data_IF_423276924929
#
_entry.id   IF_423276924929
#
_cell.length_a   1.000
_cell.length_b   1.000
_cell.length_c   1.000
_cell.angle_alpha   90.00
_cell.angle_beta   90.00
_cell.angle_gamma   90.00
#
_symmetry.space_group_name_H-M   'P 1'
#
loop_
_entity.id
_entity.type
_entity.pdbx_description
1 polymer ?
#
# COMPACT_ATOMS: atom_id res chain seq x y z
N UNK A 1 -74.37 -57.33 69.84
CA UNK A 1 -75.51 -58.69 70.11
C UNK A 1 -74.62 -59.07 71.62
N UNK A 2 -75.21 -58.91 72.45
CA UNK A 2 -74.99 -59.84 74.27
C UNK A 2 -73.81 -59.82 75.01
N UNK A 3 -74.06 -59.55 76.28
CA UNK A 3 -74.44 -59.13 77.20
C UNK A 3 -73.71 -59.56 78.44
N UNK A 4 -74.04 -58.71 79.36
CA UNK A 4 -74.44 -59.31 81.09
C UNK A 4 -72.97 -60.04 81.79
N UNK A 5 -72.37 -59.38 82.75
CA UNK A 5 -72.71 -59.27 84.17
C UNK A 5 -71.49 -58.53 85.32
N UNK A 6 -71.89 -57.50 85.90
CA UNK A 6 -72.84 -57.86 87.08
C UNK A 6 -71.68 -58.51 88.24
N UNK A 7 -71.24 -57.61 89.22
CA UNK A 7 -71.09 -57.85 90.64
C UNK A 7 -70.64 -56.72 91.22
N UNK A 8 -71.79 -55.95 92.16
CA UNK A 8 -71.81 -54.91 93.23
C UNK A 8 -71.17 -55.61 94.24
N UNK A 9 -71.00 -54.88 95.34
CA UNK A 9 -71.18 -54.87 97.22
C UNK A 9 -69.42 -54.56 97.40
N UNK A 10 -69.46 -53.18 98.00
CA UNK A 10 -70.66 -53.00 99.28
C UNK A 10 -69.03 -53.03 100.73
N UNK A 11 -69.08 -51.24 101.33
CA UNK A 11 -68.50 -51.02 102.36
C UNK A 11 -67.14 -51.30 103.15
N UNK A 12 -66.28 -50.51 103.41
CA UNK A 12 -65.91 -49.98 105.20
C UNK A 12 -66.08 -48.56 104.88
N UNK A 13 -66.97 -48.21 105.84
CA UNK A 13 -66.71 -47.15 106.51
C UNK A 13 -66.09 -47.66 107.48
N UNK A 14 -64.97 -47.21 107.42
CA UNK A 14 -64.12 -46.98 108.43
C UNK A 14 -63.17 -46.06 108.60
N UNK A 15 -63.93 -45.51 109.20
CA UNK A 15 -63.17 -43.92 110.27
C UNK A 15 -61.96 -44.37 110.50
N UNK A 16 -60.84 -44.68 110.41
CA UNK A 16 -59.49 -44.08 110.75
C UNK A 16 -59.79 -42.67 111.21
N UNK A 17 -59.31 -42.89 112.44
CA UNK A 17 -58.80 -41.91 113.19
C UNK A 17 -57.37 -41.79 112.51
N UNK A 18 -57.20 -40.74 112.15
CA UNK A 18 -55.76 -40.16 112.37
C UNK A 18 -54.63 -40.05 113.31
N UNK A 19 -54.25 -40.99 113.50
CA UNK A 19 -53.31 -41.67 114.89
C UNK A 19 -52.32 -40.56 114.13
N UNK A 20 -51.92 -39.38 114.93
CA UNK A 20 -50.84 -38.43 114.26
C UNK A 20 -49.26 -38.96 114.70
N UNK A 21 -49.02 -39.28 113.40
CA UNK A 21 -47.22 -39.44 113.35
C UNK A 21 -46.74 -40.81 112.85
N UNK A 22 -47.56 -41.47 111.64
CA UNK A 22 -47.37 -42.69 111.39
C UNK A 22 -46.33 -42.79 110.26
N UNK A 23 -45.25 -43.72 110.17
CA UNK A 23 -44.03 -43.79 108.77
C UNK A 23 -44.48 -44.48 108.05
N UNK A 24 -44.13 -45.23 106.76
CA UNK A 24 -44.70 -45.89 105.72
C UNK A 24 -43.08 -46.33 105.17
N UNK A 25 -43.58 -47.40 104.56
CA UNK A 25 -42.35 -47.86 103.49
C UNK A 25 -43.28 -48.59 102.43
N UNK A 26 -42.63 -48.38 101.15
CA UNK A 26 -43.14 -49.04 99.94
C UNK A 26 -42.14 -49.68 99.74
N UNK A 27 -42.14 -50.99 98.38
CA UNK A 27 -41.56 -51.72 98.05
C UNK A 27 -41.79 -51.86 96.36
N UNK A 28 -41.14 -51.43 95.07
CA UNK A 28 -41.33 -51.31 93.26
C UNK A 28 -39.95 -52.31 92.86
N UNK A 29 -40.52 -53.67 92.34
CA UNK A 29 -41.74 -54.64 92.70
C UNK A 29 -41.55 -55.15 94.07
N UNK A 30 -42.65 -55.65 94.53
CA UNK A 30 -42.99 -56.64 96.05
C UNK A 30 -42.24 -58.00 95.60
N UNK A 31 -41.61 -58.58 94.35
CA UNK A 31 -40.99 -59.78 94.43
C UNK A 31 -40.39 -59.37 93.59
N UNK A 32 -38.91 -60.05 94.00
CA UNK A 32 -37.80 -60.17 93.35
C UNK A 32 -37.60 -61.55 92.52
N UNK A 33 -38.20 -61.51 91.19
CA UNK A 33 -37.96 -62.90 90.02
C UNK A 33 -36.56 -62.76 89.72
N UNK A 34 -35.57 -63.49 89.96
CA UNK A 34 -34.20 -64.29 89.86
C UNK A 34 -33.77 -63.52 88.09
N UNK A 35 -33.08 -62.91 87.84
CA UNK A 35 -32.73 -62.90 86.57
C UNK A 35 -33.56 -62.01 85.70
N UNK A 36 -34.89 -61.71 85.88
CA UNK A 36 -35.94 -61.11 84.99
C UNK A 36 -36.18 -59.86 86.02
N UNK A 37 -36.42 -59.58 86.77
CA UNK A 37 -36.32 -57.93 87.64
C UNK A 37 -35.70 -57.22 87.45
N UNK A 38 -35.70 -56.34 86.73
CA UNK A 38 -34.87 -55.16 86.07
C UNK A 38 -34.07 -54.17 87.19
N UNK A 39 -34.93 -54.26 88.39
CA UNK A 39 -34.99 -53.00 89.68
C UNK A 39 -36.02 -53.46 90.63
N UNK A 40 -34.99 -53.57 91.65
CA UNK A 40 -36.32 -53.01 93.41
C UNK A 40 -35.93 -51.96 93.35
N UNK A 41 -37.29 -50.93 94.24
CA UNK A 41 -36.80 -50.25 94.57
C UNK A 41 -37.34 -49.79 96.57
N UNK A 42 -37.25 -49.40 97.38
CA UNK A 42 -37.10 -49.65 98.25
C UNK A 42 -37.60 -47.90 98.89
N UNK A 43 -38.82 -47.43 99.17
CA UNK A 43 -39.09 -46.28 99.97
C UNK A 43 -39.76 -46.11 101.48
N UNK A 44 -39.15 -45.07 102.47
CA UNK A 44 -38.89 -45.15 103.62
C UNK A 44 -39.77 -43.71 103.22
N UNK A 45 -41.42 -43.39 103.66
CA UNK A 45 -41.76 -41.78 104.08
C UNK A 45 -42.33 -41.68 105.60
N UNK A 46 -42.35 -40.65 106.20
CA UNK A 46 -43.05 -39.83 107.17
C UNK A 46 -43.64 -38.51 106.57
N UNK A 47 -45.62 -38.73 106.43
CA UNK A 47 -45.80 -37.90 106.04
C UNK A 47 -46.23 -36.47 106.55
N UNK A 48 -45.92 -35.40 105.96
CA UNK A 48 -46.35 -33.89 106.24
C UNK A 48 -47.18 -33.58 107.55
N UNK A 49 -46.81 -33.19 108.50
CA UNK A 49 -47.64 -33.41 109.74
C UNK A 49 -48.45 -31.53 109.78
N UNK A 50 -49.02 -31.20 109.46
CA UNK A 50 -49.51 -30.29 109.29
C UNK A 50 -50.37 -28.84 111.02
N UNK A 51 -49.83 -29.65 111.93
CA UNK A 51 -51.00 -29.06 113.33
C UNK A 51 -50.33 -30.06 114.52
N UNK A 52 -49.35 -31.04 114.16
CA UNK A 52 -48.97 -31.97 115.43
C UNK A 52 -47.70 -31.36 116.55
N UNK A 53 -47.04 -30.45 116.06
CA UNK A 53 -45.11 -30.11 116.41
C UNK A 53 -44.11 -30.83 116.02
N UNK A 54 -44.80 -31.85 115.91
CA UNK A 54 -42.99 -33.53 115.26
C UNK A 54 -42.72 -32.44 113.94
N UNK A 55 -41.12 -32.76 114.60
CA UNK A 55 -40.30 -32.42 113.51
C UNK A 55 -38.90 -33.61 113.41
N UNK A 56 -39.45 -34.11 112.12
CA UNK A 56 -38.53 -35.62 111.50
C UNK A 56 -36.62 -34.70 112.02
N UNK A 57 -36.17 -35.51 112.80
CA UNK A 57 -34.82 -34.98 112.88
C UNK A 57 -33.83 -36.79 111.72
N UNK A 58 -34.38 -37.82 111.89
CA UNK A 58 -33.61 -38.77 110.82
C UNK A 58 -35.04 -39.35 110.52
N UNK A 59 -34.39 -40.34 109.39
CA UNK A 59 -34.95 -41.46 108.29
C UNK A 59 -34.00 -42.37 108.52
N UNK A 60 -34.52 -43.69 108.73
CA UNK A 60 -33.18 -44.67 108.39
C UNK A 60 -34.28 -45.63 107.91
N UNK A 61 -33.90 -46.05 106.55
CA UNK A 61 -34.20 -47.60 106.31
C UNK A 61 -33.02 -48.30 106.77
N UNK A 62 -34.17 -49.81 107.30
CA UNK A 62 -33.09 -50.96 108.41
C UNK A 62 -33.66 -52.32 107.53
N UNK A 63 -32.95 -53.64 107.41
CA UNK A 63 -32.91 -54.33 106.97
C UNK A 63 -32.82 -56.03 108.10
N UNK A 64 -33.96 -56.55 108.06
CA UNK A 64 -33.89 -57.38 109.22
C UNK A 64 -32.73 -58.46 108.59
N UNK A 65 -31.90 -58.96 108.68
CA UNK A 65 -31.19 -59.78 108.96
C UNK A 65 -31.41 -61.67 108.96
N UNK A 66 -30.99 -62.37 108.38
CA UNK A 66 -31.49 -63.73 109.12
C UNK A 66 -31.31 -63.81 110.57
N UNK A 67 -30.48 -63.36 111.14
CA UNK A 67 -30.16 -63.74 113.10
C UNK A 67 -31.26 -62.58 113.79
N UNK A 68 -32.21 -62.04 112.92
CA UNK A 68 -33.60 -60.94 113.47
C UNK A 68 -32.97 -59.84 114.04
N UNK A 69 -31.97 -60.33 113.69
CA UNK A 69 -31.37 -58.51 113.79
C UNK A 69 -31.50 -57.05 112.73
N UNK A 70 -32.11 -55.95 113.33
CA UNK A 70 -31.90 -54.69 112.31
C UNK A 70 -30.87 -54.00 111.54
N UNK A 71 -30.42 -54.41 110.71
CA UNK A 71 -29.08 -53.64 110.16
C UNK A 71 -29.82 -52.47 109.62
N UNK A 72 -29.01 -51.23 109.92
CA UNK A 72 -29.40 -49.98 109.21
C UNK A 72 -28.35 -49.94 107.67
N UNK A 73 -29.50 -49.70 106.58
CA UNK A 73 -28.88 -49.64 105.43
C UNK A 73 -28.36 -48.02 105.05
N UNK A 74 -29.29 -47.23 105.40
CA UNK A 74 -28.91 -46.05 104.64
C UNK A 74 -29.96 -45.28 106.00
N UNK A 75 -29.38 -43.99 106.38
CA UNK A 75 -30.57 -43.14 106.86
C UNK A 75 -29.70 -41.56 106.09
N UNK A 76 -30.99 -40.54 107.12
CA UNK A 76 -30.53 -39.46 106.75
C UNK A 76 -31.11 -38.52 107.69
N UNK A 77 -30.52 -37.51 107.99
CA UNK A 77 -30.33 -36.79 109.42
C UNK A 77 -30.50 -35.39 108.68
N UNK A 78 -31.60 -34.61 109.85
CA UNK A 78 -31.79 -32.94 109.52
C UNK A 78 -30.18 -31.69 109.78
N UNK A 79 -29.71 -32.57 110.38
CA UNK A 79 -28.11 -32.01 110.85
C UNK A 79 -26.71 -31.82 109.57
N UNK A 80 -27.49 -32.92 109.04
CA UNK A 80 -26.48 -33.16 107.58
C UNK A 80 -26.43 -32.48 106.12
N UNK A 81 -27.47 -31.41 106.21
CA UNK A 81 -28.09 -30.81 105.08
C UNK A 81 -29.36 -31.62 104.43
N UNK A 82 -29.84 -32.53 104.82
CA UNK A 82 -30.43 -33.70 103.84
C UNK A 82 -29.75 -34.32 103.15
N UNK A 83 -28.41 -34.93 103.62
CA UNK A 83 -27.83 -36.25 102.56
C UNK A 83 -27.96 -37.03 103.55
N UNK A 84 -28.01 -38.13 101.94
CA UNK A 84 -28.00 -39.30 102.70
C UNK A 84 -26.64 -40.07 103.06
N UNK A 85 -26.98 -40.95 103.98
CA UNK A 85 -25.67 -41.80 104.63
C UNK A 85 -26.12 -42.91 104.26
N UNK A 86 -24.78 -43.70 103.77
CA UNK A 86 -25.22 -44.90 103.84
C UNK A 86 -24.02 -46.16 104.60
N UNK A 87 -25.03 -46.66 105.33
CA UNK A 87 -24.50 -47.19 107.12
C UNK A 87 -23.45 -48.69 106.51
N UNK A 88 -24.21 -49.33 105.32
CA UNK A 88 -23.36 -50.58 104.77
C UNK A 88 -23.71 -50.93 103.54
N UNK A 89 -22.26 -50.50 102.48
CA UNK A 89 -22.43 -50.70 100.81
C UNK A 89 -22.86 -51.90 100.88
N UNK A 90 -21.78 -53.01 101.58
CA UNK A 90 -22.29 -54.39 101.23
C UNK A 90 -23.58 -54.86 100.22
N UNK A 91 -25.23 -54.32 100.49
CA UNK A 91 -25.89 -54.93 99.83
C UNK A 91 -26.06 -54.09 98.22
N UNK A 92 -25.01 -53.80 97.42
CA UNK A 92 -25.43 -53.68 96.11
C UNK A 92 -26.20 -52.40 95.71
N UNK A 93 -26.26 -51.44 96.44
CA UNK A 93 -27.62 -50.48 96.09
C UNK A 93 -26.90 -49.66 94.73
N UNK A 94 -27.45 -49.64 94.06
CA UNK A 94 -27.11 -48.75 92.70
C UNK A 94 -27.27 -46.94 92.77
N UNK A 95 -28.04 -47.11 93.55
CA UNK A 95 -28.91 -45.41 93.65
C UNK A 95 -29.86 -45.70 95.56
N UNK A 96 -29.29 -43.93 95.48
CA UNK A 96 -30.03 -43.48 96.60
C UNK A 96 -30.17 -42.13 96.76
N UNK A 97 -31.54 -41.73 97.52
CA UNK A 97 -32.22 -40.29 97.40
C UNK A 97 -32.99 -40.48 98.63
N UNK A 98 -33.12 -39.13 99.05
CA UNK A 98 -34.02 -38.39 99.91
C UNK A 98 -33.81 -37.28 100.85
N UNK A 99 -34.92 -37.03 101.30
CA UNK A 99 -35.02 -35.31 102.10
C UNK A 99 -35.55 -35.29 103.32
N UNK A 100 -35.04 -34.63 104.28
CA UNK A 100 -36.17 -33.93 105.44
C UNK A 100 -36.76 -33.00 105.38
N UNK A 101 -38.26 -32.61 105.17
CA UNK A 101 -38.61 -31.73 104.93
C UNK A 101 -40.27 -31.98 105.94
N UNK A 102 -40.43 -31.01 106.85
CA UNK A 102 -41.51 -31.25 107.51
C UNK A 102 -42.84 -30.57 107.08
N UNK A 103 -42.86 -29.67 106.10
CA UNK A 103 -43.54 -29.04 105.57
C UNK A 103 -44.35 -30.39 104.31
N UNK A 104 -43.50 -30.78 103.39
CA UNK A 104 -43.98 -31.46 102.57
C UNK A 104 -44.01 -32.72 102.50
N UNK A 105 -43.17 -33.42 103.55
CA UNK A 105 -43.54 -34.74 104.26
C UNK A 105 -41.48 -35.05 103.59
N UNK A 106 -41.31 -35.99 104.01
CA UNK A 106 -39.74 -36.72 104.41
C UNK A 106 -39.76 -37.93 104.16
N UNK A 107 -38.52 -38.49 102.80
CA UNK A 107 -38.56 -39.61 102.51
C UNK A 107 -37.02 -40.01 101.93
N UNK A 108 -36.68 -41.39 101.96
CA UNK A 108 -35.71 -41.77 101.91
C UNK A 108 -35.88 -43.22 100.77
N UNK A 109 -35.22 -43.20 99.38
CA UNK A 109 -35.15 -44.40 98.89
C UNK A 109 -33.80 -45.11 98.46
N UNK A 110 -33.85 -46.20 98.36
CA UNK A 110 -32.93 -46.93 97.36
C UNK A 110 -33.49 -47.74 96.52
N UNK A 111 -32.74 -48.37 95.75
CA UNK A 111 -32.62 -48.72 93.92
C UNK A 111 -31.50 -49.73 94.37
N UNK A 112 -31.89 -50.47 93.64
CA UNK A 112 -30.70 -52.17 93.04
C UNK A 112 -31.67 -52.11 91.68
N UNK A 113 -30.36 -52.24 90.54
CA UNK A 113 -30.85 -52.50 89.26
C UNK A 113 -30.26 -53.96 89.60
N UNK A 114 -31.24 -55.22 88.71
CA UNK A 114 -30.86 -56.59 88.69
C UNK A 114 -30.39 -56.91 89.99
N UNK A 115 -31.35 -56.41 90.82
CA UNK A 115 -31.52 -57.26 92.16
C UNK A 115 -31.55 -58.66 92.69
N UNK A 116 -31.29 -59.07 93.02
CA UNK A 116 -30.52 -60.48 93.49
C UNK A 116 -31.61 -61.12 94.79
N UNK A 117 -31.26 -62.32 95.34
CA UNK A 117 -32.41 -62.95 96.72
C UNK A 117 -31.66 -62.30 97.64
N UNK A 118 -30.26 -62.04 98.12
CA UNK A 118 -29.61 -61.04 99.12
C UNK A 118 -30.53 -59.60 99.35
N UNK A 119 -31.32 -59.19 97.84
CA UNK A 119 -32.02 -57.86 98.20
C UNK A 119 -33.58 -58.36 98.83
N UNK A 120 -34.16 -59.58 98.35
CA UNK A 120 -35.10 -59.73 99.34
C UNK A 120 -34.99 -59.72 101.10
N UNK A 121 -36.27 -60.25 101.40
CA UNK A 121 -36.35 -59.43 102.88
C UNK A 121 -36.83 -58.65 103.54
N UNK A 122 -37.07 -58.63 104.72
CA UNK A 122 -38.21 -57.53 105.32
C UNK A 122 -37.37 -56.33 106.02
N UNK A 123 -37.69 -55.08 105.29
CA UNK A 123 -37.56 -53.77 105.59
C UNK A 123 -37.81 -52.93 106.23
N UNK A 124 -37.57 -52.29 107.07
CA UNK A 124 -37.79 -51.47 108.34
C UNK A 124 -37.93 -49.72 108.12
N UNK A 125 -38.63 -48.97 107.95
CA UNK A 125 -38.46 -47.68 107.68
C UNK A 125 -38.70 -47.43 109.40
N UNK A 126 -37.66 -46.69 109.46
CA UNK A 126 -37.56 -45.97 111.15
C UNK A 126 -37.59 -44.64 110.88
N UNK A 127 -38.42 -43.99 111.74
CA UNK A 127 -38.53 -42.30 111.69
C UNK A 127 -38.18 -41.91 113.32
N UNK A 128 -36.88 -41.26 113.48
CA UNK A 128 -37.24 -40.25 114.90
C UNK A 128 -37.53 -39.02 114.23
N UNK A 129 -38.52 -38.76 115.41
CA UNK A 129 -39.11 -36.69 115.53
C UNK A 129 -38.99 -36.64 117.11
N UNK A 130 -39.04 -35.28 117.20
CA UNK A 130 -39.30 -34.22 118.57
C UNK A 130 -40.19 -33.44 118.02
N UNK A 131 -40.78 -33.63 119.58
CA UNK A 131 -41.94 -32.90 119.45
C UNK A 131 -41.44 -31.42 120.09
N UNK A 132 -42.70 -30.25 119.80
CA UNK A 132 -42.05 -28.78 120.33
C UNK A 132 -41.37 -28.89 121.93
N UNK A 133 -41.54 -29.84 122.65
CA UNK A 133 -40.84 -30.10 124.10
C UNK A 133 -39.58 -30.84 123.98
N UNK A 134 -39.15 -31.04 122.96
CA UNK A 134 -38.00 -31.45 122.49
C UNK A 134 -37.62 -32.71 122.86
N UNK A 135 -39.13 -33.55 123.14
CA UNK A 135 -39.31 -34.84 123.25
C UNK A 135 -39.23 -35.85 122.37
N UNK A 136 -38.29 -36.72 122.21
CA UNK A 136 -38.19 -38.15 121.24
C UNK A 136 -38.58 -38.62 120.89
N UNK A 137 -39.70 -39.24 119.97
CA UNK A 137 -40.40 -40.08 119.15
C UNK A 137 -39.44 -41.10 118.20
N UNK A 138 -40.03 -42.12 118.42
CA UNK A 138 -39.59 -43.12 116.79
C UNK A 138 -40.77 -44.21 116.71
N UNK A 139 -41.15 -44.01 115.43
CA UNK A 139 -42.22 -44.42 114.92
C UNK A 139 -41.51 -45.43 113.48
N UNK A 140 -41.94 -46.90 113.68
CA UNK A 140 -41.45 -47.71 112.66
C UNK A 140 -42.08 -48.49 111.97
N UNK A 141 -42.28 -48.92 110.86
CA UNK A 141 -42.68 -49.63 109.76
C UNK A 141 -41.99 -50.84 109.17
N UNK A 142 -42.66 -51.81 108.55
CA UNK A 142 -41.91 -52.91 108.03
C UNK A 142 -42.32 -53.28 106.70
N UNK A 143 -41.53 -53.57 105.81
CA UNK A 143 -42.45 -54.38 104.23
C UNK A 143 -41.47 -55.44 104.05
N UNK A 144 -42.21 -56.31 103.61
CA UNK A 144 -41.07 -57.54 102.92
C UNK A 144 -40.81 -57.69 101.17
N UNK A 145 -40.03 -57.79 100.72
CA UNK A 145 -40.04 -57.74 99.26
C UNK A 145 -39.37 -59.94 99.52
N UNK A 146 -40.54 -60.22 98.66
CA UNK A 146 -40.29 -61.56 98.28
C UNK A 146 -39.04 -62.06 97.60
N UNK A 147 -38.47 -62.72 97.20
CA UNK A 147 -37.86 -63.86 96.06
C UNK A 147 -38.39 -64.64 95.95
N UNK A 148 -38.44 -64.96 94.21
CA UNK A 148 -39.03 -66.14 93.57
C UNK A 148 -38.03 -66.47 92.18
N UNK A 149 -38.26 -67.86 91.98
CA UNK A 149 -37.75 -68.23 90.83
C UNK A 149 -38.91 -67.67 89.66
N UNK A 150 -38.15 -67.29 88.31
CA UNK A 150 -38.82 -66.64 87.44
C UNK A 150 -40.10 -68.01 87.17
N UNK A 151 -41.21 -67.82 86.77
CA UNK A 151 -42.10 -68.88 85.83
C UNK A 151 -41.97 -68.88 84.78
N UNK A 152 -42.31 -70.87 84.38
CA UNK A 152 -42.18 -71.19 83.03
C UNK A 152 -43.04 -69.96 81.82
N UNK A 153 -44.14 -69.36 82.24
CA UNK A 153 -44.50 -68.34 82.21
C UNK A 153 -43.89 -67.33 81.74
N UNK A 154 -43.39 -66.31 82.30
CA UNK A 154 -42.23 -64.98 82.51
C UNK A 154 -41.38 -65.41 81.16
N UNK A 155 -40.35 -66.45 81.52
CA UNK A 155 -39.57 -67.21 80.29
C UNK A 155 -40.29 -67.18 79.36
N UNK A 156 -41.69 -67.67 78.92
CA UNK A 156 -42.27 -68.02 77.78
C UNK A 156 -42.28 -66.45 76.90
N UNK A 157 -42.92 -65.61 78.08
CA UNK A 157 -43.60 -64.21 77.44
C UNK A 157 -41.89 -63.48 77.05
N UNK A 158 -40.97 -63.56 77.36
CA UNK A 158 -39.72 -63.41 77.21
C UNK A 158 -39.30 -63.33 75.85
N UNK A 159 -38.86 -64.83 75.50
CA UNK A 159 -39.33 -65.69 74.32
C UNK A 159 -39.98 -65.12 73.11
N UNK A 160 -41.67 -65.02 73.53
CA UNK A 160 -42.13 -64.81 72.61
C UNK A 160 -41.72 -63.30 71.73
N UNK A 161 -41.57 -62.42 72.97
CA UNK A 161 -40.75 -60.76 73.03
C UNK A 161 -40.09 -60.89 71.47
N UNK A 162 -38.63 -61.57 72.18
CA UNK A 162 -37.61 -61.59 71.19
C UNK A 162 -37.50 -62.24 70.24
N UNK A 163 -38.63 -63.20 70.08
CA UNK A 163 -38.88 -63.79 68.32
C UNK A 163 -39.54 -62.90 67.81
N UNK A 164 -40.78 -61.82 68.11
CA UNK A 164 -41.05 -61.14 67.40
C UNK A 164 -40.23 -59.50 67.14
N UNK A 165 -39.44 -59.12 68.10
CA UNK A 165 -38.64 -58.42 67.40
C UNK A 165 -37.42 -58.89 66.47
N UNK A 166 -36.79 -60.00 66.73
CA UNK A 166 -35.87 -60.98 65.08
C UNK A 166 -36.71 -60.70 64.09
N UNK A 167 -37.85 -61.19 64.05
CA UNK A 167 -38.82 -61.45 63.11
C UNK A 167 -39.18 -59.92 62.38
N UNK A 168 -39.45 -59.03 63.30
CA UNK A 168 -39.78 -57.62 62.85
C UNK A 168 -38.17 -57.10 62.14
N UNK A 169 -37.37 -57.29 62.59
CA UNK A 169 -35.93 -56.78 62.04
C UNK A 169 -35.67 -57.47 60.58
N UNK A 170 -35.79 -59.05 60.49
CA UNK A 170 -35.64 -59.83 59.52
C UNK A 170 -36.43 -59.07 58.41
N UNK A 171 -37.53 -59.16 58.79
CA UNK A 171 -38.50 -58.14 57.83
C UNK A 171 -38.13 -57.08 57.20
N UNK A 172 -37.48 -56.10 58.31
CA UNK A 172 -36.97 -54.58 57.68
C UNK A 172 -35.77 -54.90 56.26
N UNK A 173 -35.02 -55.87 57.18
CA UNK A 173 -33.75 -56.53 55.98
C UNK A 173 -34.25 -56.83 55.14
N UNK A 174 -35.22 -57.76 54.77
CA UNK A 174 -35.68 -57.90 53.38
C UNK A 174 -35.93 -57.01 52.56
N UNK A 175 -36.45 -56.26 53.55
CA UNK A 175 -37.72 -54.60 52.68
C UNK A 175 -36.26 -53.43 52.32
N UNK A 176 -34.97 -53.91 52.87
CA UNK A 176 -34.22 -53.07 52.98
C UNK A 176 -33.18 -53.58 51.37
N UNK A 177 -33.22 -55.00 51.95
CA UNK A 177 -32.33 -55.49 50.18
C UNK A 177 -33.16 -55.67 49.39
N UNK A 178 -34.12 -55.66 49.07
CA UNK A 178 -35.46 -55.63 48.29
C UNK A 178 -35.16 -54.32 47.31
N UNK A 179 -34.52 -53.04 48.15
CA UNK A 179 -34.92 -51.39 48.19
C UNK A 179 -33.56 -51.63 47.55
N UNK A 180 -32.31 -52.07 48.01
CA UNK A 180 -30.98 -52.24 47.32
C UNK A 180 -31.27 -52.69 46.22
N UNK A 181 -31.55 -53.41 45.89
CA UNK A 181 -31.59 -54.22 44.92
C UNK A 181 -32.04 -53.52 43.77
N UNK A 182 -33.42 -52.65 43.81
CA UNK A 182 -33.89 -51.99 43.12
C UNK A 182 -33.14 -50.85 41.96
N UNK A 183 -32.19 -50.34 43.53
CA UNK A 183 -31.64 -49.08 43.28
C UNK A 183 -30.64 -49.54 42.62
N UNK A 184 -30.08 -51.00 42.69
CA UNK A 184 -28.68 -50.98 41.98
C UNK A 184 -29.18 -51.27 40.58
N UNK A 185 -30.65 -51.97 40.33
CA UNK A 185 -30.94 -52.16 38.87
C UNK A 185 -31.09 -51.09 38.10
N UNK A 186 -31.41 -49.90 38.48
CA UNK A 186 -32.28 -48.33 38.54
C UNK A 186 -30.51 -47.91 38.09
N UNK A 187 -29.65 -48.08 39.33
CA UNK A 187 -27.64 -47.60 38.56
C UNK A 187 -27.16 -48.45 37.28
N UNK A 188 -27.74 -49.24 37.11
CA UNK A 188 -26.75 -50.24 36.26
C UNK A 188 -27.53 -49.88 34.54
N UNK A 189 -29.03 -49.68 34.74
CA UNK A 189 -29.54 -49.10 33.79
C UNK A 189 -28.98 -47.53 33.04
N UNK A 190 -28.71 -47.11 34.35
CA UNK A 190 -28.21 -45.54 34.20
C UNK A 190 -26.79 -45.61 33.49
N UNK A 191 -25.97 -46.64 33.70
CA UNK A 191 -24.77 -46.84 33.64
C UNK A 191 -24.55 -47.38 32.35
N UNK A 192 -25.73 -47.97 31.47
CA UNK A 192 -25.87 -48.26 30.02
C UNK A 192 -25.86 -47.14 29.29
N UNK A 193 -26.87 -46.46 29.73
CA UNK A 193 -27.47 -44.86 29.05
C UNK A 193 -26.06 -44.15 28.74
N UNK A 194 -25.22 -44.04 30.01
CA UNK A 194 -24.16 -43.10 29.95
C UNK A 194 -23.43 -43.79 28.90
N UNK A 195 -22.99 -45.35 28.75
CA UNK A 195 -21.76 -45.56 27.93
C UNK A 195 -22.13 -45.63 26.51
N UNK A 196 -23.74 -45.78 26.25
CA UNK A 196 -24.01 -45.29 24.76
C UNK A 196 -23.80 -43.77 24.46
N UNK A 197 -24.21 -42.67 25.52
CA UNK A 197 -23.51 -41.13 25.57
C UNK A 197 -22.65 -40.95 24.79
N UNK A 198 -21.50 -42.11 25.71
CA UNK A 198 -19.87 -42.03 25.24
C UNK A 198 -19.49 -41.93 24.34
N UNK A 199 -20.17 -43.52 23.91
CA UNK A 199 -19.91 -43.65 22.33
C UNK A 199 -20.02 -42.71 21.33
N UNK A 200 -21.50 -42.12 21.24
CA UNK A 200 -21.90 -41.51 20.90
C UNK A 200 -21.06 -40.35 20.74
N UNK A 201 -20.88 -39.37 21.63
CA UNK A 201 -19.91 -38.21 21.65
C UNK A 201 -18.71 -38.55 21.11
N UNK A 202 -17.82 -39.68 21.50
CA UNK A 202 -16.60 -40.09 20.55
C UNK A 202 -16.70 -40.25 19.10
N UNK A 203 -17.66 -40.81 18.77
CA UNK A 203 -18.50 -40.47 17.18
C UNK A 203 -18.29 -39.16 16.58
N UNK A 204 -19.18 -38.21 17.46
CA UNK A 204 -19.24 -36.98 16.95
C UNK A 204 -17.95 -36.32 17.06
N UNK A 205 -17.01 -36.39 18.08
CA UNK A 205 -15.49 -35.98 18.26
C UNK A 205 -14.78 -36.53 16.91
N UNK A 206 -14.45 -37.76 16.85
CA UNK A 206 -14.31 -38.29 15.46
C UNK A 206 -14.49 -37.47 14.24
N UNK A 207 -15.98 -37.40 13.95
CA UNK A 207 -16.43 -36.70 13.00
C UNK A 207 -15.94 -35.36 12.51
N UNK A 208 -16.00 -34.45 14.00
CA UNK A 208 -15.56 -32.91 14.33
C UNK A 208 -13.68 -33.06 14.09
N UNK A 209 -13.09 -33.98 14.32
CA UNK A 209 -11.66 -33.88 14.31
C UNK A 209 -11.41 -34.43 12.30
N UNK A 210 -12.40 -34.84 12.21
CA UNK A 210 -12.14 -35.08 10.27
C UNK A 210 -12.60 -33.58 9.66
N UNK A 211 -13.25 -33.04 10.16
CA UNK A 211 -13.67 -31.62 9.58
C UNK A 211 -13.10 -30.61 9.76
N UNK A 212 -11.85 -30.67 11.00
CA UNK A 212 -11.38 -29.95 11.46
C UNK A 212 -9.63 -29.94 10.56
N UNK A 213 -9.58 -31.33 10.22
CA UNK A 213 -8.19 -31.46 9.11
C UNK A 213 -8.53 -31.35 8.13
N UNK A 214 -9.83 -31.26 7.11
CA UNK A 214 -9.99 -30.89 6.31
C UNK A 214 -10.01 -29.18 6.14
N UNK A 215 -10.63 -28.52 6.77
CA UNK A 215 -10.47 -26.96 7.15
C UNK A 215 -9.06 -26.73 7.10
N UNK A 216 -7.94 -27.30 7.52
CA UNK A 216 -6.72 -27.15 8.20
C UNK A 216 -6.18 -26.86 6.69
N UNK A 217 -6.16 -27.62 5.67
CA UNK A 217 -6.21 -28.21 4.19
C UNK A 217 -6.49 -27.07 3.48
N UNK A 218 -7.39 -27.00 3.65
CA UNK A 218 -8.33 -25.58 2.76
C UNK A 218 -7.10 -24.20 3.32
N UNK A 219 -7.14 -24.21 4.52
CA UNK A 219 -6.54 -23.02 4.55
C UNK A 219 -4.88 -22.85 4.31
N UNK A 220 -4.63 -23.93 4.37
CA UNK A 220 -3.06 -23.96 3.64
C UNK A 220 -3.07 -23.72 2.18
N UNK A 221 -4.02 -24.18 1.35
CA UNK A 221 -4.01 -24.02 0.14
C UNK A 221 -4.62 -22.55 -0.21
N UNK A 222 -5.29 -21.90 0.86
CA UNK A 222 -5.79 -20.35 0.75
C UNK A 222 -4.06 -19.86 1.01
N UNK A 223 -3.51 -20.36 1.98
CA UNK A 223 -1.95 -19.43 2.24
C UNK A 223 -1.09 -19.59 0.94
N UNK A 224 -0.72 -20.36 0.34
CA UNK A 224 -0.24 -20.89 -0.48
C UNK A 224 -0.25 -19.75 -1.80
N UNK A 225 -2.07 -19.44 -1.97
CA UNK A 225 -2.85 -19.15 -2.97
C UNK A 225 -2.43 -17.68 -2.50
N UNK A 226 -2.47 -17.05 -1.64
CA UNK A 226 -2.64 -15.48 -1.46
C UNK A 226 -0.52 -15.27 -1.24
N UNK A 227 0.04 -16.50 -0.76
CA UNK A 227 1.74 -15.48 -1.04
C UNK A 227 2.22 -15.65 -2.50
N UNK A 228 1.32 -16.44 -3.56
CA UNK A 228 1.66 -16.31 -5.03
C UNK A 228 1.20 -15.38 -5.52
N UNK A 229 -0.78 -14.39 -4.75
CA UNK A 229 -0.69 -13.51 -5.48
C UNK A 229 0.22 -12.33 -4.75
N UNK A 230 0.58 -12.28 -3.79
CA UNK A 230 1.42 -11.36 -3.31
C UNK A 230 2.88 -11.05 -3.83
N UNK A 231 3.36 -12.38 -4.56
CA UNK A 231 4.19 -12.11 -5.47
C UNK A 231 3.99 -11.82 -6.59
N UNK A 232 3.30 -11.81 -7.05
CA UNK A 232 2.53 -11.21 -8.85
C UNK A 232 2.72 -10.11 -8.36
N UNK A 233 1.77 -9.79 -7.18
CA UNK A 233 1.54 -7.73 -6.75
C UNK A 233 3.56 -7.16 -6.76
N UNK A 234 4.28 -7.54 -6.42
CA UNK A 234 5.36 -7.33 -6.25
C UNK A 234 6.16 -7.32 -7.70
N UNK A 235 5.89 -8.60 -8.65
CA UNK A 235 6.01 -8.15 -10.00
C UNK A 235 5.62 -6.94 -10.58
N UNK A 236 4.44 -6.87 -10.60
CA UNK A 236 3.89 -5.75 -11.02
C UNK A 236 3.96 -4.65 -11.03
N UNK A 237 4.25 -4.31 -9.07
CA UNK A 237 4.83 -3.19 -8.61
C UNK A 237 6.06 -2.29 -9.51
N UNK A 238 7.28 -3.38 -9.62
CA UNK A 238 8.56 -3.41 -10.44
C UNK A 238 8.39 -3.11 -12.06
N UNK A 239 7.25 -4.15 -12.86
CA UNK A 239 7.12 -3.17 -13.37
C UNK A 239 6.38 -1.97 -14.08
N UNK A 240 5.67 -1.38 -13.00
CA UNK A 240 5.18 -0.33 -12.81
C UNK A 240 6.42 1.34 -12.58
N UNK A 241 6.77 0.40 -11.12
CA UNK A 241 8.56 1.31 -11.69
C UNK A 241 9.06 1.12 -12.94
N UNK A 242 9.79 0.44 -13.46
CA UNK A 242 9.69 0.34 -15.32
C UNK A 242 9.24 1.18 -15.85
N UNK A 243 8.04 0.69 -16.19
CA UNK A 243 7.35 1.56 -16.65
C UNK A 243 7.54 3.51 -16.75
N UNK A 244 7.54 3.20 -15.66
CA UNK A 244 8.23 5.25 -14.49
C UNK A 244 9.08 5.72 -15.19
N UNK A 245 10.25 4.81 -15.26
CA UNK A 245 11.47 5.06 -15.60
C UNK A 245 11.66 5.49 -16.83
N UNK A 246 10.92 4.67 -17.93
CA UNK A 246 10.71 4.55 -19.40
C UNK A 246 10.16 5.55 -20.02
N UNK A 247 9.33 6.53 -18.97
CA UNK A 247 8.34 7.33 -19.22
C UNK A 247 8.99 8.70 -19.24
N UNK A 248 9.81 8.64 -18.24
CA UNK A 248 10.66 9.91 -17.73
C UNK A 248 11.56 9.51 -19.20
N UNK A 249 12.48 8.75 -18.81
CA UNK A 249 13.68 8.90 -20.36
C UNK A 249 13.31 8.94 -21.72
N UNK A 250 11.62 9.08 -21.93
CA UNK A 250 10.44 9.27 -23.31
C UNK A 250 10.57 10.91 -22.71
N UNK A 251 9.88 11.56 -22.20
CA UNK A 251 9.97 13.03 -21.91
C UNK A 251 10.94 13.68 -21.87
N UNK A 252 12.35 13.28 -21.67
CA UNK A 252 13.40 13.63 -21.71
C UNK A 252 14.16 14.10 -22.80
N UNK A 253 13.83 12.58 -24.00
CA UNK A 253 14.12 12.72 -25.47
C UNK A 253 13.12 13.59 -26.28
N UNK A 254 11.84 13.90 -26.15
CA UNK A 254 10.89 15.01 -26.35
C UNK A 254 11.34 16.44 -25.96
N UNK A 255 11.81 16.87 -24.51
CA UNK A 255 12.51 17.96 -24.43
C UNK A 255 13.38 18.53 -25.50
N UNK A 256 14.70 17.06 -25.45
CA UNK A 256 15.24 17.64 -26.46
C UNK A 256 14.90 17.79 -27.77
N UNK A 257 14.20 17.17 -28.38
CA UNK A 257 13.81 16.85 -29.63
C UNK A 257 12.83 18.42 -29.94
N UNK A 258 12.38 19.02 -28.59
CA UNK A 258 11.94 20.26 -28.77
C UNK A 258 12.69 21.34 -28.74
N UNK A 259 13.78 21.31 -28.14
CA UNK A 259 15.07 22.40 -28.32
C UNK A 259 15.54 22.14 -29.71
N UNK A 260 15.97 20.91 -30.12
CA UNK A 260 16.36 20.97 -31.71
C UNK A 260 15.84 21.46 -32.35
N UNK A 261 14.28 21.47 -32.37
CA UNK A 261 13.16 22.02 -33.34
C UNK A 261 13.30 23.32 -33.14
N UNK A 262 13.42 24.29 -31.58
CA UNK A 262 13.36 24.98 -31.68
C UNK A 262 14.61 26.00 -32.64
N UNK A 263 16.03 25.37 -32.49
CA UNK A 263 17.55 25.55 -32.85
C UNK A 263 17.48 25.82 -34.64
N UNK A 264 16.67 24.84 -34.99
CA UNK A 264 16.32 24.26 -36.66
C UNK A 264 15.51 25.66 -37.26
N UNK A 265 14.11 26.02 -35.90
CA UNK A 265 13.41 27.44 -36.14
C UNK A 265 14.52 28.48 -36.66
N UNK A 266 15.41 28.68 -35.84
CA UNK A 266 16.02 29.85 -35.97
C UNK A 266 16.88 29.66 -37.01
N UNK A 267 17.47 28.73 -37.24
CA UNK A 267 18.39 28.63 -38.56
C UNK A 267 17.76 28.91 -39.83
N UNK A 268 16.42 28.46 -39.99
CA UNK A 268 15.36 28.69 -40.90
C UNK A 268 15.37 29.87 -41.36
N UNK A 269 15.13 30.82 -40.52
CA UNK A 269 14.64 32.50 -40.31
C UNK A 269 16.12 33.00 -41.02
N UNK A 270 17.43 32.73 -39.88
CA UNK A 270 18.51 33.06 -40.66
C UNK A 270 18.66 32.80 -42.27
N UNK A 271 18.54 31.66 -42.73
CA UNK A 271 18.69 31.49 -44.18
C UNK A 271 17.97 32.23 -44.84
N UNK A 272 16.65 32.44 -43.83
CA UNK A 272 15.66 33.34 -45.14
C UNK A 272 15.79 34.76 -45.18
N UNK A 273 16.30 35.42 -43.98
CA UNK A 273 17.36 36.33 -44.70
C UNK A 273 18.26 36.62 -45.33
N UNK A 274 19.21 35.73 -45.35
CA UNK A 274 20.51 35.73 -46.40
C UNK A 274 19.99 35.40 -47.87
N UNK A 275 18.79 34.74 -47.95
CA UNK A 275 17.75 34.66 -49.51
C UNK A 275 17.44 36.00 -49.71
N UNK A 276 17.04 36.56 -48.92
CA UNK A 276 16.21 38.00 -49.34
C UNK A 276 17.45 39.08 -49.77
N UNK A 277 18.78 39.20 -48.87
CA UNK A 277 19.96 39.83 -49.18
C UNK A 277 20.44 39.38 -50.63
N UNK A 278 20.59 38.11 -50.59
CA UNK A 278 20.92 37.80 -52.40
C UNK A 278 19.99 37.86 -53.81
N UNK A 279 18.53 38.20 -53.04
CA UNK A 279 18.07 38.46 -53.70
C UNK A 279 18.17 39.97 -54.43
N UNK A 280 18.07 40.35 -53.23
CA UNK A 280 18.35 42.45 -53.63
C UNK A 280 19.35 42.57 -54.12
N UNK A 281 20.85 42.10 -53.68
CA UNK A 281 22.21 42.19 -54.13
C UNK A 281 22.03 41.49 -56.09
N UNK A 282 21.26 40.05 -56.36
CA UNK A 282 20.88 40.20 -57.74
C UNK A 282 20.32 40.96 -58.33
N UNK A 283 19.11 41.71 -58.43
CA UNK A 283 18.25 42.43 -58.39
C UNK A 283 19.14 43.85 -58.75
N UNK A 284 20.04 44.12 -57.96
CA UNK A 284 21.22 45.53 -58.46
C UNK A 284 21.99 45.03 -59.18
N UNK A 285 22.83 43.76 -59.10
CA UNK A 285 23.71 43.58 -60.23
C UNK A 285 22.80 43.41 -61.84
N UNK A 286 22.01 43.18 -61.39
CA UNK A 286 20.78 42.80 -62.90
C UNK A 286 20.70 44.39 -63.23
N UNK A 287 19.95 45.45 -62.45
CA UNK A 287 20.27 46.90 -63.05
C UNK A 287 21.49 47.54 -63.20
N UNK A 288 22.73 46.95 -62.61
CA UNK A 288 23.78 47.88 -63.03
C UNK A 288 24.16 47.28 -64.52
N UNK A 289 23.83 45.62 -64.78
CA UNK A 289 23.94 44.74 -66.45
C UNK A 289 23.26 46.37 -67.46
N UNK A 290 22.06 45.71 -67.09
CA UNK A 290 21.36 47.13 -67.83
C UNK A 290 21.79 47.97 -68.41
N UNK A 291 22.22 49.25 -67.35
CA UNK A 291 23.32 49.77 -67.38
C UNK A 291 24.58 50.32 -68.30
N UNK A 292 25.31 49.08 -67.86
CA UNK A 292 26.28 48.72 -69.01
C UNK A 292 25.79 48.46 -70.65
N UNK A 293 25.11 47.30 -70.53
CA UNK A 293 24.58 46.70 -72.02
C UNK A 293 24.09 48.53 -72.45
N UNK A 294 23.26 49.35 -72.04
CA UNK A 294 22.81 50.47 -72.86
C UNK A 294 24.05 51.43 -72.80
N UNK A 295 24.94 51.67 -72.08
CA UNK A 295 26.14 52.60 -72.78
C UNK A 295 26.96 52.03 -73.67
N UNK A 296 26.97 50.81 -73.69
CA UNK A 296 27.54 49.95 -74.57
C UNK A 296 27.30 49.91 -76.21
N UNK A 297 25.73 50.28 -76.05
CA UNK A 297 24.89 50.72 -77.12
C UNK A 297 25.24 51.55 -77.60
N UNK A 298 25.36 52.41 -76.73
CA UNK A 298 25.44 54.54 -76.91
C UNK A 298 26.74 54.75 -77.52
N UNK A 299 27.99 53.80 -77.08
CA UNK A 299 29.26 53.69 -77.63
C UNK A 299 29.37 53.46 -78.91
N UNK A 300 28.61 52.33 -79.00
CA UNK A 300 28.63 51.46 -80.77
C UNK A 300 28.25 52.57 -81.74
N UNK A 301 26.70 53.12 -81.47
CA UNK A 301 26.29 53.94 -81.96
C UNK A 301 27.56 55.75 -82.12
N UNK A 302 27.95 55.84 -81.25
CA UNK A 302 28.82 56.70 -81.49
C UNK A 302 29.96 56.67 -81.90
N UNK A 303 30.49 55.62 -82.02
CA UNK A 303 31.41 55.05 -83.27
C UNK A 303 31.47 55.02 -84.29
N UNK A 304 29.89 54.42 -84.71
CA UNK A 304 29.67 54.47 -86.14
C UNK A 304 29.09 55.85 -86.87
N UNK A 305 28.63 56.47 -85.62
CA UNK A 305 28.79 58.18 -86.16
C UNK A 305 29.91 58.58 -86.32
N UNK A 306 30.88 58.54 -85.59
CA UNK A 306 32.18 59.33 -86.21
C UNK A 306 32.52 58.49 -87.25
N UNK A 307 32.93 57.43 -87.63
CA UNK A 307 32.93 57.12 -88.63
C UNK A 307 32.41 56.89 -89.76
N UNK A 308 31.26 57.38 -89.91
CA UNK A 308 30.75 57.97 -90.90
C UNK A 308 30.54 59.33 -91.25
N UNK A 309 31.33 60.46 -90.29
CA UNK A 309 31.64 61.67 -89.98
C UNK A 309 33.11 62.00 -91.40
N UNK A 310 34.15 61.15 -90.90
CA UNK A 310 34.95 60.99 -91.53
C UNK A 310 35.58 60.48 -93.09
N UNK A 311 34.50 59.21 -92.57
CA UNK A 311 34.96 58.28 -94.10
C UNK A 311 33.52 58.28 -95.00
N UNK A 312 33.44 57.99 -96.06
CA UNK A 312 32.64 57.43 -97.15
C UNK A 312 33.16 55.89 -97.21
N UNK A 313 32.47 55.27 -96.72
CA UNK A 313 32.70 53.88 -97.06
C UNK A 313 32.19 52.91 -98.20
N UNK A 314 32.99 52.57 -99.32
CA UNK A 314 32.07 51.67 -100.54
C UNK A 314 31.49 50.84 -100.00
N UNK A 315 31.41 49.92 -101.44
CA UNK A 315 31.30 48.42 -101.50
C UNK A 315 32.44 47.26 -101.03
N UNK A 316 32.11 46.26 -100.38
CA UNK A 316 33.44 45.31 -100.43
C UNK A 316 33.92 44.83 -101.79
N UNK A 317 34.89 44.89 -102.14
CA UNK A 317 35.56 45.12 -103.96
C UNK A 317 36.55 44.19 -103.50
N UNK A 318 36.57 43.14 -104.08
CA UNK A 318 37.54 42.01 -104.01
C UNK A 318 38.32 41.72 -103.06
N UNK A 319 37.63 41.15 -101.55
CA UNK A 319 37.82 41.34 -100.57
C UNK A 319 38.47 42.26 -99.59
N UNK A 320 38.48 43.76 -100.29
CA UNK A 320 38.77 44.41 -99.79
C UNK A 320 37.51 45.87 -99.37
N UNK A 321 37.48 46.19 -98.67
CA UNK A 321 37.01 47.89 -98.06
C UNK A 321 37.53 49.04 -98.22
N UNK A 322 37.10 49.86 -99.24
CA UNK A 322 37.86 51.16 -99.31
C UNK A 322 36.83 52.36 -98.77
N UNK A 323 37.48 52.83 -97.90
CA UNK A 323 37.52 54.26 -97.22
C UNK A 323 38.00 55.94 -98.01
N UNK A 324 37.02 56.21 -98.11
CA UNK A 324 37.13 57.48 -99.22
C UNK A 324 37.25 58.68 -97.93
N UNK A 325 38.38 59.75 -97.64
CA UNK A 325 38.19 60.39 -96.16
C UNK A 325 37.44 62.21 -96.75
N UNK A 326 36.49 62.51 -95.50
CA UNK A 326 35.58 63.49 -96.08
C UNK A 326 36.60 64.39 -95.21
N UNK A 327 37.43 64.85 -94.79
CA UNK A 327 38.60 65.68 -94.63
C UNK A 327 39.58 65.40 -95.33
N UNK A 328 40.45 66.98 -95.29
CA UNK A 328 41.72 66.63 -95.78
C UNK A 328 43.17 66.81 -94.65
N UNK A 329 43.60 66.15 -94.49
CA UNK A 329 44.78 65.68 -94.10
C UNK A 329 46.10 66.51 -93.95
N UNK A 330 46.84 67.05 -93.15
CA UNK A 330 48.12 67.84 -93.00
C UNK A 330 49.07 67.01 -93.89
N UNK A 331 49.18 66.03 -93.84
CA UNK A 331 49.76 65.15 -94.72
C UNK A 331 49.88 63.73 -95.24
N UNK A 332 50.71 63.43 -96.22
CA UNK A 332 50.52 61.70 -96.38
C UNK A 332 50.57 60.73 -95.54
N UNK A 333 51.44 61.23 -94.19
CA UNK A 333 51.39 60.52 -92.71
C UNK A 333 50.40 60.64 -92.29
N UNK A 334 49.73 61.85 -92.23
CA UNK A 334 48.75 61.34 -91.45
C UNK A 334 47.34 60.74 -92.08
N UNK A 335 47.24 60.91 -93.32
CA UNK A 335 46.19 59.93 -94.10
C UNK A 335 46.70 58.39 -93.71
N UNK A 336 47.89 58.29 -93.47
CA UNK A 336 48.87 56.66 -93.26
C UNK A 336 47.99 56.15 -92.13
N UNK A 337 48.15 57.01 -91.22
CA UNK A 337 47.60 56.98 -89.51
C UNK A 337 46.25 56.99 -89.74
N UNK A 338 45.27 57.59 -90.25
CA UNK A 338 43.96 57.33 -90.46
C UNK A 338 43.45 55.80 -90.78
N UNK A 339 44.67 55.46 -91.85
CA UNK A 339 44.00 54.18 -92.37
C UNK A 339 44.19 53.14 -91.89
N UNK A 340 45.58 53.62 -90.79
CA UNK A 340 45.78 52.20 -89.89
C UNK A 340 44.81 52.58 -88.70
N UNK A 341 44.46 53.45 -88.34
CA UNK A 341 43.38 53.59 -87.35
C UNK A 341 41.74 52.51 -87.81
N UNK A 342 41.90 52.41 -89.32
CA UNK A 342 40.26 51.78 -89.56
C UNK A 342 40.92 50.53 -89.67
N UNK A 343 42.13 49.75 -89.53
CA UNK A 343 42.98 48.68 -90.09
C UNK A 343 43.51 48.22 -91.17
N UNK A 344 43.78 49.50 -92.10
CA UNK A 344 44.10 49.48 -93.68
C UNK A 344 45.24 50.26 -93.68
N UNK A 345 45.42 50.94 -94.58
CA UNK A 345 46.91 51.41 -95.26
C UNK A 345 46.14 52.03 -96.59
N UNK A 346 47.26 53.14 -96.81
CA UNK A 346 46.50 54.39 -98.09
C UNK A 346 46.58 52.85 -99.48
N UNK A 347 45.11 53.12 -99.53
CA UNK A 347 45.19 52.58 -100.82
C UNK A 347 46.35 52.46 -102.15
N UNK A 348 46.60 50.62 -102.51
CA UNK A 348 48.00 50.78 -103.28
C UNK A 348 46.75 49.98 -104.62
N UNK A 349 46.95 50.99 -105.51
CA UNK A 349 46.45 50.68 -107.17
C UNK A 349 47.44 49.55 -107.75
N UNK A 350 47.15 48.03 -107.57
CA UNK A 350 48.02 46.97 -108.66
C UNK A 350 47.43 47.30 -109.64
N UNK A 351 45.78 47.47 -110.10
CA UNK A 351 45.14 47.01 -111.53
C UNK A 351 44.73 47.93 -111.42
N UNK A 352 43.99 48.06 -112.63
CA UNK A 352 43.07 48.91 -114.00
C UNK A 352 41.86 48.66 -112.83
N UNK A 353 41.22 47.85 -112.36
CA UNK A 353 39.77 47.36 -112.09
C UNK A 353 39.70 48.09 -110.84
N UNK A 354 40.86 48.19 -110.16
CA UNK A 354 40.88 48.79 -108.45
C UNK A 354 41.17 50.41 -108.82
N UNK A 355 41.63 50.85 -109.71
CA UNK A 355 41.55 52.37 -110.68
C UNK A 355 39.98 52.67 -110.38
N UNK A 356 39.55 51.96 -111.44
CA UNK A 356 38.06 51.77 -111.81
C UNK A 356 36.90 51.95 -110.89
N UNK A 357 37.26 51.13 -109.40
CA UNK A 357 36.53 51.07 -108.50
C UNK A 357 36.60 52.36 -107.42
N UNK A 358 38.21 52.96 -107.65
CA UNK A 358 38.21 53.61 -106.83
C UNK A 358 37.51 55.44 -107.24
N UNK A 359 37.57 55.66 -108.87
CA UNK A 359 36.86 56.29 -109.51
C UNK A 359 35.06 56.33 -108.87
N UNK A 360 35.09 54.94 -108.81
CA UNK A 360 33.29 54.73 -108.65
C UNK A 360 32.64 55.56 -107.36
N UNK A 361 33.81 55.01 -106.13
CA UNK A 361 33.63 55.56 -104.53
C UNK A 361 33.74 56.83 -104.77
N UNK A 362 35.00 57.75 -105.69
CA UNK A 362 34.82 59.34 -105.47
C UNK A 362 33.32 60.00 -105.98
N UNK A 363 33.54 59.30 -107.13
CA UNK A 363 31.82 59.58 -108.17
C UNK A 363 32.42 61.16 -109.04
N UNK A 364 30.89 61.28 -109.01
CA UNK A 364 30.70 62.42 -109.69
C UNK A 364 32.21 63.62 -109.51
N UNK A 365 33.11 65.02 -110.22
CA UNK A 365 33.94 65.37 -109.54
C UNK A 365 32.96 67.28 -109.32
N UNK A 366 32.91 66.98 -107.77
CA UNK A 366 32.42 68.49 -107.95
C UNK A 366 33.12 69.62 -107.80
N UNK A 367 34.43 69.26 -107.99
CA UNK A 367 35.13 70.94 -108.40
C UNK A 367 36.55 70.44 -109.25
N UNK A 368 36.62 70.76 -109.96
CA UNK A 368 38.40 70.11 -111.01
C UNK A 368 39.42 69.99 -110.23
N UNK A 369 39.72 70.78 -109.15
CA UNK A 369 40.89 70.79 -108.24
C UNK A 369 41.42 69.77 -107.06
N UNK A 370 40.05 68.95 -106.87
CA UNK A 370 40.49 68.33 -106.23
C UNK A 370 41.42 66.63 -106.67
N UNK A 371 42.29 66.52 -105.24
CA UNK A 371 43.15 65.31 -105.44
C UNK A 371 42.88 64.24 -104.16
N UNK A 372 43.34 63.14 -104.85
CA UNK A 372 42.84 61.88 -103.73
C UNK A 372 44.65 61.26 -103.60
N UNK A 373 45.30 61.17 -102.33
CA UNK A 373 46.44 60.36 -102.28
C UNK A 373 45.65 58.99 -102.07
N UNK A 374 47.64 58.51 -102.60
CA UNK A 374 46.83 56.56 -102.72
C UNK A 374 48.76 56.58 -102.30
N UNK A 375 48.57 55.34 -101.71
CA UNK A 375 49.54 54.76 -101.33
C UNK A 375 51.10 54.64 -102.13
N UNK A 376 51.04 55.06 -103.18
CA UNK A 376 52.14 55.25 -103.69
C UNK A 376 53.30 56.00 -103.67
N UNK A 377 54.45 56.17 -103.14
CA UNK A 377 55.80 57.33 -102.99
C UNK A 377 57.08 56.77 -103.72
N UNK A 378 58.17 57.29 -104.01
CA UNK A 378 58.83 57.73 -104.07
C UNK A 378 59.97 58.23 -103.31
N UNK A 379 59.08 58.19 -101.97
CA UNK A 379 60.01 58.61 -100.74
C UNK A 379 61.42 57.73 -100.22
N UNK A 380 62.90 58.70 -100.74
CA UNK A 380 63.65 58.10 -100.30
C UNK A 380 64.76 57.38 -101.59
N UNK A 381 63.80 57.44 -102.88
CA UNK A 381 64.56 56.86 -104.00
C UNK A 381 63.75 57.66 -105.11
N UNK A 382 63.99 59.12 -105.84
CA UNK A 382 63.65 59.72 -106.99
C UNK A 382 63.55 58.82 -107.46
N UNK A 383 62.33 58.89 -108.61
CA UNK A 383 62.03 58.87 -109.63
C UNK A 383 61.73 56.80 -109.71
N UNK A 384 61.84 56.25 -108.15
CA UNK A 384 61.37 54.72 -108.12
C UNK A 384 60.45 54.84 -107.09
N UNK A 385 58.92 54.83 -108.11
CA UNK A 385 58.05 54.85 -107.38
C UNK A 385 57.60 53.47 -106.69
N UNK A 386 56.99 52.84 -105.62
CA UNK A 386 56.61 51.87 -105.04
C UNK A 386 55.35 52.37 -104.08
N UNK A 387 54.73 51.11 -103.46
CA UNK A 387 53.32 51.41 -102.55
C UNK A 387 54.14 51.04 -101.67
N UNK A 388 53.55 52.34 -100.43
CA UNK A 388 54.32 52.79 -99.12
C UNK A 388 53.94 51.45 -97.81
N UNK A 389 52.99 50.94 -98.14
CA UNK A 389 52.63 49.29 -96.94
C UNK A 389 52.99 47.89 -97.85
N UNK A 390 52.98 47.73 -99.33
CA UNK A 390 53.54 46.61 -99.78
C UNK A 390 55.26 46.33 -99.98
N UNK A 391 55.51 48.05 -100.32
CA UNK A 391 56.96 48.16 -100.51
C UNK A 391 57.44 47.66 -102.18
N UNK A 392 56.22 47.32 -103.00
CA UNK A 392 56.50 46.45 -103.91
C UNK A 392 56.48 48.08 -105.47
N UNK A 393 56.50 47.88 -106.55
CA UNK A 393 56.54 48.66 -107.26
C UNK A 393 55.03 49.29 -107.46
N UNK A 394 54.79 50.25 -108.11
CA UNK A 394 53.59 50.38 -108.36
C UNK A 394 52.91 49.54 -109.50
N UNK A 395 51.92 48.82 -109.28
CA UNK A 395 50.70 47.83 -110.11
C UNK A 395 50.30 48.46 -111.51
N UNK A 396 49.63 49.71 -111.02
CA UNK A 396 49.17 49.95 -112.34
C UNK A 396 49.07 51.78 -112.30
N UNK A 397 49.44 52.24 -112.99
CA UNK A 397 49.52 53.47 -113.14
C UNK A 397 48.71 54.11 -114.66
N UNK A 398 48.40 55.17 -114.07
CA UNK A 398 47.71 55.87 -115.47
C UNK A 398 47.97 58.16 -114.77
N UNK A 399 49.77 58.07 -115.36
CA UNK A 399 49.93 59.22 -114.99
C UNK A 399 49.17 60.68 -115.85
N UNK A 400 49.24 61.36 -115.94
CA UNK A 400 48.91 62.01 -116.59
C UNK A 400 49.93 63.08 -117.32
N UNK A 401 50.02 63.45 -118.69
CA UNK A 401 51.21 63.92 -119.74
C UNK A 401 51.78 64.39 -118.90
N UNK A 402 53.36 63.92 -119.22
CA UNK A 402 54.06 64.83 -118.49
C UNK A 402 54.50 64.87 -117.10
N UNK A 403 53.70 64.10 -116.56
CA UNK A 403 53.85 63.35 -114.86
C UNK A 403 54.49 61.95 -115.08
N UNK A 404 55.54 61.05 -113.60
CA UNK A 404 55.50 62.35 -112.91
C UNK A 404 57.26 63.16 -113.11
N UNK A 405 56.89 64.58 -112.72
CA UNK A 405 57.44 65.92 -112.86
C UNK A 405 58.51 65.88 -112.09
N UNK A 406 57.52 65.41 -111.18
CA UNK A 406 58.93 66.14 -109.77
C UNK A 406 58.72 67.54 -109.49
N UNK A 407 57.85 68.41 -109.99
CA UNK A 407 57.91 70.13 -109.80
C UNK A 407 58.31 70.76 -109.12
N UNK A 408 59.18 71.08 -108.98
CA UNK A 408 59.76 72.59 -107.86
C UNK A 408 59.24 73.52 -108.04
N UNK A 409 57.52 73.16 -107.46
CA UNK A 409 56.75 74.17 -107.19
C UNK A 409 57.18 74.91 -105.59
N UNK A 410 57.71 75.72 -105.33
CA UNK A 410 58.40 76.42 -104.23
C UNK A 410 59.41 75.13 -103.58
N UNK A 411 60.38 75.09 -103.87
CA UNK A 411 61.25 74.21 -103.37
C UNK A 411 60.92 72.69 -102.83
N UNK A 412 59.89 72.12 -102.83
CA UNK A 412 59.24 71.27 -102.41
C UNK A 412 59.29 70.08 -103.93
N UNK A 413 59.79 69.18 -102.97
CA UNK A 413 59.67 67.81 -103.56
C UNK A 413 58.29 67.04 -103.84
N UNK A 414 57.64 66.63 -104.77
CA UNK A 414 56.58 65.93 -105.17
C UNK A 414 56.89 64.06 -105.19
N UNK A 415 56.62 63.65 -103.87
CA UNK A 415 57.12 62.25 -103.88
C UNK A 415 55.51 61.89 -103.02
N UNK A 416 54.51 61.95 -103.34
CA UNK A 416 53.36 61.45 -103.12
C UNK A 416 52.38 61.34 -103.92
N UNK A 417 51.66 59.92 -104.52
CA UNK A 417 51.02 59.74 -105.41
C UNK A 417 49.92 60.09 -105.45
N UNK A 418 48.93 61.21 -105.68
CA UNK A 418 47.15 61.47 -106.11
C UNK A 418 47.18 60.76 -107.19
N UNK A 419 45.76 60.27 -107.31
CA UNK A 419 44.71 60.09 -108.74
C UNK A 419 43.78 62.12 -108.26
N UNK A 420 43.40 62.33 -109.73
CA UNK A 420 42.72 63.92 -109.61
C UNK A 420 41.96 63.89 -111.06
N UNK A 421 40.91 64.39 -110.88
CA UNK A 421 40.14 64.45 -112.39
C UNK A 421 40.47 65.07 -112.75
N UNK A 422 41.40 65.12 -114.47
CA UNK A 422 42.02 66.04 -115.63
C UNK A 422 40.25 66.88 -115.99
N UNK A 423 40.12 67.63 -116.34
CA UNK A 423 39.28 68.49 -117.12
C UNK A 423 39.72 68.28 -118.83
N UNK A 424 41.02 68.54 -119.21
CA UNK A 424 41.60 68.25 -120.53
C UNK A 424 41.42 67.05 -120.96
N UNK A 425 41.62 65.76 -120.53
CA UNK A 425 41.64 64.36 -120.95
C UNK A 425 40.05 63.77 -120.34
N UNK A 426 39.31 64.73 -119.80
CA UNK A 426 38.12 64.23 -118.74
C UNK A 426 38.08 62.47 -118.24
N UNK A 427 39.43 62.59 -117.92
CA UNK A 427 39.28 61.68 -116.82
C UNK A 427 40.34 61.67 -115.56
N UNK A 428 40.13 60.40 -114.84
CA UNK A 428 40.91 60.36 -113.86
C UNK A 428 42.31 59.96 -114.49
N UNK A 429 42.78 60.86 -113.95
CA UNK A 429 44.82 60.61 -113.96
C UNK A 429 45.34 60.99 -112.32
N UNK A 430 46.43 60.36 -112.67
CA UNK A 430 47.71 60.42 -111.85
C UNK A 430 48.44 61.36 -111.77
N UNK A 431 48.96 61.94 -110.41
CA UNK A 431 50.11 63.22 -110.32
C UNK A 431 50.69 62.98 -109.29
N UNK A 432 51.54 63.12 -109.12
CA UNK A 432 52.83 62.99 -108.22
C UNK A 432 52.25 64.35 -107.77
N UNK A 433 52.63 64.53 -105.94
CA UNK A 433 52.05 65.96 -105.11
C UNK A 433 53.25 65.97 -104.28
N UNK A 434 53.41 67.16 -103.60
CA UNK A 434 54.02 67.59 -102.15
C UNK A 434 53.24 66.65 -101.20
N UNK A 435 54.21 65.75 -100.19
CA UNK A 435 53.45 64.91 -99.57
C UNK A 435 52.74 65.75 -97.78
N UNK A 436 52.41 67.09 -98.25
CA UNK A 436 52.12 67.77 -97.11
C UNK A 436 51.01 68.87 -97.72
N UNK A 437 49.87 69.18 -97.39
CA UNK A 437 49.42 69.99 -97.45
C UNK A 437 49.83 71.60 -97.03
N UNK A 438 50.17 72.32 -97.81
CA UNK A 438 50.47 73.58 -97.56
C UNK A 438 49.65 74.62 -98.17
N UNK A 439 49.11 75.31 -96.72
CA UNK A 439 48.13 76.48 -96.82
C UNK A 439 47.96 77.06 -97.97
N UNK A 440 46.76 76.07 -98.60
CA UNK A 440 45.89 76.24 -100.23
C UNK A 440 47.20 75.77 -101.50
N UNK A 441 47.87 74.92 -101.36
CA UNK A 441 48.99 75.27 -102.76
C UNK A 441 48.74 73.84 -102.84
N UNK A 442 48.06 72.56 -102.07
CA UNK A 442 47.77 71.33 -102.54
C UNK A 442 46.33 70.44 -101.49
N UNK A 443 44.88 70.48 -102.23
CA UNK A 443 44.12 70.36 -101.64
C UNK A 443 43.60 68.79 -101.89
N UNK A 444 44.36 67.67 -101.05
CA UNK A 444 43.94 66.66 -100.97
C UNK A 444 43.24 65.79 -100.52
N UNK A 445 42.32 64.69 -100.83
CA UNK A 445 41.74 63.57 -99.69
C UNK A 445 42.53 62.55 -99.34
N UNK A 446 42.07 61.79 -99.33
CA UNK A 446 42.96 60.17 -99.36
C UNK A 446 41.48 58.94 -99.53
N UNK A 447 42.18 58.23 -99.85
CA UNK A 447 41.65 56.50 -99.78
C UNK A 447 42.18 55.78 -99.33
N UNK A 448 41.39 55.15 -97.90
CA UNK A 448 42.08 53.92 -97.42
C UNK A 448 41.82 52.27 -97.87
N UNK A 449 42.45 51.43 -98.11
CA UNK A 449 42.34 50.34 -98.20
C UNK A 449 42.54 49.21 -97.04
N UNK A 450 41.01 48.57 -96.82
CA UNK A 450 40.81 47.89 -95.38
C UNK A 450 40.40 46.60 -95.56
N UNK A 451 41.52 45.48 -95.33
CA UNK A 451 41.22 44.18 -95.95
C UNK A 451 40.23 43.65 -95.00
N UNK A 452 39.41 43.02 -95.12
CA UNK A 452 37.97 41.93 -95.03
C UNK A 452 38.51 40.47 -94.05
#
# INVERSE_FOLDING_TARGET
MCLISFQMLLFFLNGVQFTVGQVTITTTPTVIESEITKSLVVTCRFPPQSSSGYQVFSLALKKLTANSTLEQLASINRDTHSTVHIDVPSYGMSSSNGVINSTLGSFLTLEWVNPMASESGTYQCKANVFNEADDIFVFNENKSVSFTQPSVGSLTHLIFKLESEVNNKLQRLEKDFSNITTQANQTNNTLEKMQNDFNNITAQSNQTNNKLQKLEKEFNNLTAQSTQFNNKLQRLENDFNNLTAQTNQTKNKLNRMENDFNNLTVQANHTNYKLQKMENDFNNLTAQANQTNNKLQRLETTLHNLESTMFKKSTVFNGRQYYLSLYEPHSAVNAEMACEALGGYLAEVDFKYEFDFLITLIGTPAASEVSFLLGGTDEGHEGRWVNRHSGTPLGYTSWLQGQPDNSLFHDLRENCLAMMYEATVNAFVMNDLTCFNSNGVNTFYFICEVPI
#
